data_IF_837993551262
#
_entry.id   IF_837993551262
#
_cell.length_a   1.000
_cell.length_b   1.000
_cell.length_c   1.000
_cell.angle_alpha   90.00
_cell.angle_beta   90.00
_cell.angle_gamma   90.00
#
_symmetry.space_group_name_H-M   'P 1'
#
loop_
_entity.id
_entity.type
_entity.pdbx_description
1 polymer ?
#
# COMPACT_ATOMS: atom_id res chain seq x y z
N UNK A 1 -10.15 -9.86 0.53
CA UNK A 1 -8.50 -8.89 0.39
C UNK A 1 -7.59 -9.52 -0.68
N UNK A 2 -7.33 -9.04 -1.93
CA UNK A 2 -5.61 -9.69 -2.34
C UNK A 2 -4.66 -8.29 -1.91
N UNK A 3 -3.66 -9.45 -1.87
CA UNK A 3 -2.54 -8.51 -1.42
C UNK A 3 -1.13 -8.30 -2.44
N UNK A 4 -0.72 -7.05 -2.97
CA UNK A 4 0.03 -7.38 -4.14
C UNK A 4 -0.28 -7.62 -5.22
N UNK A 5 -1.13 -7.14 -5.62
CA UNK A 5 -2.11 -7.64 -7.02
C UNK A 5 -1.33 -7.53 -8.58
N UNK A 6 -0.15 -6.63 -7.98
CA UNK A 6 1.05 -6.51 -9.37
C UNK A 6 1.48 -8.00 -9.64
N UNK A 7 1.45 -8.80 -8.77
CA UNK A 7 2.35 -10.26 -8.86
C UNK A 7 1.34 -11.34 -9.57
N UNK A 8 0.14 -11.04 -9.79
CA UNK A 8 -1.20 -11.68 -10.61
C UNK A 8 -0.09 -12.05 -11.69
N UNK A 9 -0.33 -13.39 -12.05
CA UNK A 9 0.33 -13.87 -13.12
C UNK A 9 -0.78 -13.24 -13.89
N UNK A 10 -0.68 -13.29 -15.86
CA UNK A 10 -1.26 -12.56 -16.85
C UNK A 10 -2.89 -13.62 -16.37
N UNK A 11 -2.85 -14.58 -16.32
CA UNK A 11 -4.42 -15.98 -16.65
C UNK A 11 -5.36 -15.56 -15.24
N UNK A 12 -4.16 -15.10 -14.02
CA UNK A 12 -5.19 -14.84 -12.60
C UNK A 12 -5.41 -13.65 -12.51
N UNK A 13 -4.82 -12.91 -13.42
CA UNK A 13 -5.63 -11.40 -13.77
C UNK A 13 -6.73 -10.82 -14.72
N UNK A 14 -6.70 -11.85 -15.98
CA UNK A 14 -7.81 -12.05 -16.55
C UNK A 14 -8.70 -12.89 -16.21
N UNK A 15 -9.00 -13.76 -15.17
CA UNK A 15 -9.63 -14.34 -14.38
C UNK A 15 -10.52 -13.15 -13.48
N UNK A 16 -9.94 -12.68 -12.78
CA UNK A 16 -10.30 -11.60 -11.58
C UNK A 16 -10.76 -10.52 -12.46
N UNK A 17 -10.64 -10.17 -13.46
CA UNK A 17 -11.31 -8.95 -14.41
C UNK A 17 -12.67 -9.41 -14.71
N UNK A 18 -13.13 -10.72 -15.50
CA UNK A 18 -14.66 -10.75 -14.84
C UNK A 18 -15.35 -11.02 -13.51
N UNK A 19 -14.65 -10.71 -12.72
CA UNK A 19 -15.18 -11.16 -11.31
C UNK A 19 -15.19 -9.14 -11.51
N UNK A 20 -14.54 -8.39 -11.56
CA UNK A 20 -14.64 -7.21 -11.77
C UNK A 20 -15.55 -6.12 -12.76
N UNK A 21 -16.06 -7.37 -13.83
CA UNK A 21 -16.40 -6.85 -14.91
C UNK A 21 -18.51 -6.78 -14.27
N UNK A 22 -18.78 -8.23 -13.50
CA UNK A 22 -19.79 -8.49 -12.99
C UNK A 22 -19.92 -8.65 -11.56
N UNK A 23 -19.73 -7.55 -10.83
CA UNK A 23 -19.33 -7.45 -9.21
C UNK A 23 -21.03 -7.96 -8.59
N UNK A 24 -20.51 -9.33 -8.01
CA UNK A 24 -21.88 -9.10 -7.13
C UNK A 24 -22.68 -8.36 -6.17
N UNK A 25 -23.67 -8.70 -5.70
CA UNK A 25 -24.64 -7.86 -5.11
C UNK A 25 -23.84 -8.06 -3.59
N UNK A 26 -23.65 -6.89 -3.09
CA UNK A 26 -23.15 -6.91 -1.47
C UNK A 26 -21.71 -7.73 -1.10
N UNK A 27 -20.75 -7.23 -2.36
CA UNK A 27 -19.11 -7.68 -2.22
C UNK A 27 -18.52 -6.50 -2.58
N UNK A 28 -17.30 -6.52 -2.05
CA UNK A 28 -16.21 -5.76 -1.92
C UNK A 28 -15.08 -5.90 -1.73
N UNK A 29 -14.37 -5.53 -3.07
CA UNK A 29 -13.12 -5.88 -3.34
C UNK A 29 -11.94 -4.90 -2.85
N UNK A 30 -11.08 -5.61 -1.90
CA UNK A 30 -10.12 -4.26 -1.35
C UNK A 30 -9.01 -5.17 -2.02
N UNK A 31 -8.03 -4.59 -2.45
CA UNK A 31 -6.75 -4.62 -3.54
C UNK A 31 -5.53 -4.03 -3.04
N UNK A 32 -4.68 -4.32 -2.79
CA UNK A 32 -3.16 -3.63 -2.38
C UNK A 32 -2.06 -3.80 -3.34
N UNK A 33 -1.12 -2.54 -3.37
CA UNK A 33 -0.50 -2.82 -4.56
C UNK A 33 0.61 -1.73 -3.98
N UNK A 34 2.19 -1.89 -3.94
CA UNK A 34 3.36 -1.09 -3.41
C UNK A 34 3.80 -0.99 -5.16
N UNK A 35 3.41 -1.38 -6.49
CA UNK A 35 3.39 -0.40 -7.62
C UNK A 35 2.32 -0.74 -8.30
N UNK A 36 1.67 1.08 -8.36
CA UNK A 36 0.66 1.06 -9.30
C UNK A 36 1.00 0.47 -10.92
N UNK A 37 2.55 0.97 -11.12
CA UNK A 37 2.67 1.31 -12.88
C UNK A 37 2.66 -0.49 -13.11
N UNK A 38 2.86 -1.73 -12.54
CA UNK A 38 3.09 -2.81 -12.33
C UNK A 38 1.54 -3.82 -12.42
N UNK A 39 0.57 -3.00 -12.27
CA UNK A 39 -1.13 -3.53 -12.18
C UNK A 39 -1.37 -2.91 -13.54
N UNK A 40 -2.37 -4.08 -14.21
CA UNK A 40 -2.68 -3.93 -15.48
C UNK A 40 -3.97 -3.05 -15.51
N UNK A 41 -3.63 -1.89 -16.73
CA UNK A 41 -4.59 -0.85 -16.90
C UNK A 41 -6.15 -1.00 -16.60
N UNK A 42 -6.42 -2.01 -17.06
CA UNK A 42 -7.87 -2.75 -17.31
C UNK A 42 -8.28 -2.84 -15.79
N UNK A 43 -7.65 -3.48 -15.25
CA UNK A 43 -7.75 -3.60 -13.50
C UNK A 43 -7.99 -2.01 -12.71
N UNK A 44 -7.16 -1.30 -12.95
CA UNK A 44 -7.22 -0.01 -12.46
C UNK A 44 -7.91 1.46 -12.81
N UNK A 45 -8.86 0.98 -14.33
CA UNK A 45 -10.06 1.26 -14.70
C UNK A 45 -11.34 1.44 -14.24
N UNK A 46 -10.99 0.65 -13.36
CA UNK A 46 -12.85 -0.59 -13.30
C UNK A 46 -12.63 -0.08 -11.07
N UNK A 47 -11.45 0.30 -11.18
CA UNK A 47 -11.21 0.54 -9.11
C UNK A 47 -10.97 2.10 -8.82
N UNK A 48 -11.89 1.92 -7.62
CA UNK A 48 -11.40 3.61 -6.91
C UNK A 48 -9.99 3.20 -6.48
N UNK A 49 -9.09 4.09 -6.65
CA UNK A 49 -7.68 4.07 -6.08
C UNK A 49 -7.67 5.83 -5.01
N UNK A 50 -7.10 4.59 -4.14
CA UNK A 50 -7.19 5.03 -2.41
C UNK A 50 -5.64 5.48 -2.00
N UNK A 51 -4.62 6.21 -2.76
CA UNK A 51 -3.30 6.87 -2.59
C UNK A 51 -3.27 6.77 -0.90
N UNK A 52 -2.24 5.74 -1.12
CA UNK A 52 -1.76 6.17 0.42
C UNK A 52 -0.23 7.32 0.34
N UNK A 53 -0.18 8.54 1.09
CA UNK A 53 0.76 9.29 1.33
C UNK A 53 2.02 8.56 2.35
N UNK A 54 3.04 9.31 1.55
CA UNK A 54 4.22 9.06 2.69
C UNK A 54 3.78 10.15 3.87
N UNK A 55 4.01 9.57 5.22
CA UNK A 55 4.38 10.28 6.07
C UNK A 55 5.62 11.31 6.73
N UNK A 56 5.10 12.85 7.10
CA UNK A 56 6.23 13.28 7.31
C UNK A 56 7.29 12.81 7.88
N UNK A 57 8.66 13.44 8.17
CA UNK A 57 9.31 13.13 8.93
C UNK A 57 8.97 13.69 11.15
N UNK A 58 7.83 14.62 10.69
CA UNK A 58 7.09 14.83 12.10
C UNK A 58 6.11 14.05 12.53
N UNK A 59 5.36 13.09 11.83
CA UNK A 59 4.53 12.61 11.92
C UNK A 59 5.45 10.97 12.35
N UNK A 60 6.44 10.99 11.52
CA UNK A 60 7.03 9.02 12.19
C UNK A 60 7.26 9.37 12.91
N UNK A 61 8.66 10.67 14.00
CA UNK A 61 8.89 11.12 15.00
C UNK A 61 7.73 10.64 16.12
N UNK A 62 6.72 11.63 15.54
CA UNK A 62 5.42 11.34 17.12
C UNK A 62 5.07 9.78 16.95
N UNK A 63 4.92 9.01 15.70
CA UNK A 63 4.59 7.36 15.63
C UNK A 63 5.84 6.81 16.54
N UNK A 64 6.75 7.17 16.17
CA UNK A 64 8.27 6.58 16.76
C UNK A 64 8.05 6.69 18.46
N UNK A 65 8.17 7.63 18.91
CA UNK A 65 7.72 8.14 20.15
C UNK A 65 6.63 7.22 20.90
N UNK A 66 5.78 7.93 20.13
CA UNK A 66 4.24 7.13 20.82
C UNK A 66 4.08 5.62 21.31
N UNK A 67 5.07 4.76 20.68
CA UNK A 67 5.52 2.85 20.59
C UNK A 67 6.59 2.69 21.56
N UNK A 68 7.18 3.86 21.43
CA UNK A 68 8.84 3.54 22.47
C UNK A 68 9.44 2.64 21.59
N UNK A 69 9.58 2.49 19.52
CA UNK A 69 10.04 2.00 18.69
C UNK A 69 11.92 2.18 18.05
N UNK A 70 12.74 2.92 18.97
CA UNK A 70 13.55 3.30 18.33
C UNK A 70 14.65 3.56 19.93
N UNK A 71 16.10 3.68 19.44
CA UNK A 71 16.55 3.57 20.62
C UNK A 71 16.66 5.11 20.87
N UNK A 72 17.12 5.24 22.35
CA UNK A 72 17.42 6.76 22.93
C UNK A 72 18.67 7.37 22.73
N UNK A 73 19.19 7.23 21.43
CA UNK A 73 20.43 7.79 20.76
C UNK A 73 19.39 8.65 20.05
N UNK A 74 19.38 9.95 20.07
CA UNK A 74 19.10 10.93 18.85
C UNK A 74 19.22 10.67 17.51
N UNK A 75 20.63 10.47 17.26
CA UNK A 75 21.50 10.16 16.19
C UNK A 75 21.29 8.56 15.82
N UNK A 76 20.70 7.85 16.46
CA UNK A 76 20.15 6.74 15.29
C UNK A 76 19.20 6.94 15.39
N UNK A 77 18.02 7.65 16.42
CA UNK A 77 16.48 7.64 15.87
C UNK A 77 16.22 8.46 14.76
N UNK A 78 17.25 9.66 14.46
CA UNK A 78 17.07 10.20 12.84
C UNK A 78 17.30 9.38 11.82
N UNK A 79 18.32 8.85 11.94
CA UNK A 79 18.44 7.53 11.04
C UNK A 79 18.00 7.14 10.79
N UNK A 80 17.29 6.16 11.25
CA UNK A 80 15.88 5.26 11.36
C UNK A 80 14.76 6.37 10.53
N UNK A 81 14.74 7.53 11.25
CA UNK A 81 12.84 8.22 10.53
C UNK A 81 13.68 8.25 9.19
N UNK A 82 14.68 9.02 8.98
CA UNK A 82 15.11 9.20 7.56
C UNK A 82 15.32 7.88 6.29
N UNK A 83 16.29 6.76 6.92
CA UNK A 83 16.06 5.57 6.10
C UNK A 83 14.48 4.63 6.17
N UNK A 84 13.59 5.42 7.00
CA UNK A 84 12.16 4.99 6.72
C UNK A 84 11.31 5.61 5.45
N UNK A 85 11.78 6.66 5.04
CA UNK A 85 11.17 6.90 3.46
C UNK A 85 9.59 7.28 3.92
N UNK A 86 9.44 8.18 5.04
CA UNK A 86 7.94 8.38 5.41
C UNK A 86 6.75 6.95 5.46
N UNK A 87 8.09 5.73 6.04
CA UNK A 87 6.71 4.65 5.69
C UNK A 87 7.20 3.91 7.08
N UNK A 88 6.40 4.24 7.92
CA UNK A 88 6.02 3.72 9.88
C UNK A 88 6.73 2.30 9.75
#
# INVERSE_FOLDING_TARGET
MIENIERMTIAAANAFLKTCEEPLANRIIIATTGNKSKVIDTILSRAILVPFSELTQQDMTSIANEHMLFSDDPVVQELIITMAMGRP
#
